data_IF_225458214606
#
_entry.id   IF_225458214606
#
_cell.length_a   1.000
_cell.length_b   1.000
_cell.length_c   1.000
_cell.angle_alpha   90.00
_cell.angle_beta   90.00
_cell.angle_gamma   90.00
#
_symmetry.space_group_name_H-M   'P 1'
#
loop_
_entity.id
_entity.type
_entity.pdbx_description
1 polymer ?
#
# COMPACT_ATOMS: atom_id res chain seq x y z
N UNK A 1 33.80 34.38 -14.89
CA UNK A 1 32.82 34.30 -13.56
C UNK A 1 31.91 33.21 -13.92
N UNK A 2 32.77 31.97 -13.03
CA UNK A 2 31.30 30.70 -13.55
C UNK A 2 30.54 31.14 -12.42
N UNK A 3 29.21 31.13 -12.86
CA UNK A 3 28.07 31.50 -11.91
C UNK A 3 27.97 29.85 -11.05
N UNK A 4 28.72 29.77 -9.90
CA UNK A 4 28.32 28.27 -9.32
C UNK A 4 27.10 28.36 -9.12
N UNK A 5 25.82 27.96 -9.72
CA UNK A 5 24.39 27.73 -9.33
C UNK A 5 24.80 26.37 -8.40
N UNK A 6 24.04 26.50 -7.08
CA UNK A 6 23.66 25.62 -6.00
C UNK A 6 22.83 24.54 -7.19
N UNK A 7 23.09 23.54 -7.23
CA UNK A 7 22.13 22.41 -8.21
C UNK A 7 20.75 22.42 -7.11
N UNK A 8 20.02 22.50 -8.30
CA UNK A 8 18.53 22.10 -7.24
C UNK A 8 19.31 20.87 -7.10
N UNK A 9 18.47 20.08 -6.50
CA UNK A 9 18.99 18.55 -6.58
C UNK A 9 16.85 18.39 -6.45
N UNK A 10 16.94 17.20 -7.93
CA UNK A 10 15.42 16.92 -8.21
C UNK A 10 15.15 15.86 -6.68
N UNK A 11 14.22 16.21 -5.87
CA UNK A 11 13.81 15.11 -5.29
C UNK A 11 13.87 13.64 -5.75
N UNK A 12 14.55 12.67 -5.32
CA UNK A 12 14.01 11.13 -5.84
C UNK A 12 14.21 10.19 -4.85
N UNK A 13 13.12 9.62 -4.80
CA UNK A 13 12.63 8.38 -3.35
C UNK A 13 12.33 7.26 -4.37
N UNK A 14 13.46 5.93 -3.42
CA UNK A 14 13.59 4.73 -4.24
C UNK A 14 12.67 4.14 -3.41
N UNK A 15 12.13 3.23 -3.80
CA UNK A 15 10.97 2.08 -3.67
C UNK A 15 11.32 0.65 -3.13
N UNK A 16 10.85 -0.03 -2.19
CA UNK A 16 10.17 -1.91 -2.52
C UNK A 16 10.14 -1.94 -1.86
N UNK A 17 9.62 -3.78 -2.30
CA UNK A 17 8.44 -4.32 -1.73
C UNK A 17 8.65 -5.01 -1.07
N UNK A 18 9.00 -5.33 0.10
CA UNK A 18 9.14 -6.78 1.78
C UNK A 18 8.66 -8.02 0.76
N UNK A 19 7.71 -8.44 0.07
CA UNK A 19 6.76 -9.36 -0.20
C UNK A 19 7.06 -9.58 -1.87
N UNK A 20 7.61 -8.69 -2.49
CA UNK A 20 7.71 -9.03 -3.96
C UNK A 20 9.17 -7.89 -4.76
N UNK A 21 9.36 -8.81 -6.10
CA UNK A 21 10.73 -8.28 -6.59
C UNK A 21 10.69 -6.54 -6.94
N UNK A 22 9.56 -6.27 -6.58
CA UNK A 22 9.61 -4.72 -7.56
C UNK A 22 9.70 -3.92 -6.81
N UNK A 23 10.67 -2.75 -7.92
CA UNK A 23 11.23 -1.57 -7.38
C UNK A 23 10.93 -0.08 -8.25
N UNK A 24 10.62 0.88 -7.57
CA UNK A 24 10.32 1.68 -8.15
C UNK A 24 11.33 2.86 -7.61
N UNK A 25 11.37 4.36 -8.43
CA UNK A 25 11.50 5.56 -8.20
C UNK A 25 10.87 6.28 -8.60
N UNK A 26 10.56 7.37 -7.71
CA UNK A 26 9.39 8.80 -7.87
C UNK A 26 10.28 10.15 -7.56
N UNK A 27 9.92 11.01 -8.18
CA UNK A 27 10.43 12.31 -8.00
C UNK A 27 9.41 13.77 -7.26
N UNK A 28 8.78 12.89 -6.77
CA UNK A 28 7.56 13.95 -5.99
C UNK A 28 8.60 14.65 -4.64
N UNK A 29 8.26 15.64 -4.69
CA UNK A 29 8.69 16.44 -3.25
C UNK A 29 7.74 16.65 -2.19
N UNK A 30 6.90 16.14 -2.48
CA UNK A 30 5.61 16.09 -1.46
C UNK A 30 5.66 14.49 -0.94
N UNK A 31 5.16 14.51 0.76
CA UNK A 31 4.86 13.27 1.34
C UNK A 31 3.96 12.66 0.37
N UNK A 32 4.16 11.21 0.05
CA UNK A 32 3.48 10.18 -0.27
C UNK A 32 4.03 9.25 -0.20
N UNK A 33 3.15 7.87 -0.69
CA UNK A 33 3.47 6.33 -0.20
C UNK A 33 3.60 5.97 -1.23
N UNK A 34 4.06 5.13 -2.41
CA UNK A 34 3.93 4.16 -3.04
C UNK A 34 2.97 2.84 -2.88
N UNK A 35 1.93 2.80 -3.97
CA UNK A 35 1.49 2.02 -3.81
C UNK A 35 1.44 0.89 -5.31
N UNK A 36 1.40 -0.59 -5.15
CA UNK A 36 1.50 -1.40 -6.10
C UNK A 36 0.01 -2.22 -6.14
N UNK A 37 -0.31 -3.42 -6.58
CA UNK A 37 -0.88 -4.70 -6.92
C UNK A 37 0.36 -5.46 -6.95
N UNK A 38 0.83 -6.09 -5.87
CA UNK A 38 1.38 -7.05 -4.78
C UNK A 38 1.25 -8.54 -5.36
N UNK A 39 2.36 -9.04 -6.15
CA UNK A 39 2.31 -10.56 -6.53
C UNK A 39 2.55 -11.38 -5.39
N UNK A 40 3.28 -10.88 -4.04
CA UNK A 40 3.62 -12.07 -2.69
C UNK A 40 2.55 -11.72 -1.68
N UNK A 41 1.37 -10.35 -2.15
CA UNK A 41 0.25 -10.55 -1.41
C UNK A 41 -0.78 -10.83 -2.10
N UNK A 42 -0.86 -11.61 -3.04
CA UNK A 42 -1.93 -12.50 -3.86
C UNK A 42 -2.70 -11.32 -4.58
N UNK A 43 -2.22 -10.69 -5.20
CA UNK A 43 -2.65 -9.24 -6.08
C UNK A 43 -3.43 -7.78 -5.24
N UNK A 44 -3.05 -7.95 -3.98
CA UNK A 44 -3.90 -6.48 -2.85
C UNK A 44 -3.02 -5.58 -3.26
N UNK A 45 -3.57 -4.64 -3.09
CA UNK A 45 -2.92 -3.29 -3.16
C UNK A 45 -1.73 -3.24 -1.84
N UNK A 46 -0.96 -3.25 -2.47
CA UNK A 46 0.29 -2.95 -0.98
C UNK A 46 1.12 -1.59 -1.01
N UNK A 47 1.92 -1.03 0.48
CA UNK A 47 2.22 -0.02 0.12
C UNK A 47 3.88 -0.82 -0.40
N UNK A 48 4.63 0.27 -1.13
CA UNK A 48 6.40 -0.06 -0.75
C UNK A 48 6.80 0.94 -0.03
N UNK A 49 8.09 0.69 0.87
CA UNK A 49 8.73 1.19 1.69
C UNK A 49 10.16 2.09 1.23
N UNK A 50 10.49 2.78 1.49
CA UNK A 50 11.81 3.33 1.38
C UNK A 50 13.03 2.27 1.05
N UNK A 51 13.56 2.33 -0.18
CA UNK A 51 14.51 0.83 -0.32
C UNK A 51 15.77 0.84 0.89
N UNK A 52 15.71 -0.40 1.26
CA UNK A 52 16.74 -0.75 2.72
C UNK A 52 15.50 -0.51 3.99
N UNK A 53 14.73 -0.06 3.89
CA UNK A 53 13.55 0.01 5.30
C UNK A 53 13.39 -1.91 5.70
N UNK A 54 13.91 -2.14 7.08
CA UNK A 54 13.57 -2.93 7.73
C UNK A 54 12.26 -3.08 8.43
N UNK A 55 11.31 -4.21 7.47
CA UNK A 55 10.34 -3.73 8.18
C UNK A 55 9.30 -4.94 7.91
N UNK A 56 8.28 -5.40 8.33
CA UNK A 56 7.48 -6.45 8.12
C UNK A 56 6.11 -6.24 7.05
N UNK A 57 5.46 -6.67 5.78
CA UNK A 57 5.02 -6.18 5.17
C UNK A 57 3.62 -7.66 5.40
N UNK A 58 2.24 -7.20 5.73
CA UNK A 58 1.39 -8.23 5.49
C UNK A 58 -0.02 -8.00 5.60
N UNK A 59 -0.22 -9.23 4.85
CA UNK A 59 -1.82 -9.15 4.94
C UNK A 59 -2.96 -9.77 5.88
N UNK A 60 -3.67 -8.87 6.48
CA UNK A 60 -4.19 -9.55 7.62
C UNK A 60 -5.80 -10.02 7.39
N UNK A 61 -6.15 -11.17 7.70
CA UNK A 61 -7.37 -11.80 7.18
C UNK A 61 -8.39 -10.79 7.97
N UNK A 62 -9.90 -10.85 7.62
CA UNK A 62 -10.76 -10.10 8.41
C UNK A 62 -11.36 -10.97 9.23
N UNK A 63 -11.85 -10.66 10.53
CA UNK A 63 -12.43 -10.95 11.47
C UNK A 63 -13.52 -11.06 11.64
N UNK A 64 -13.99 -9.44 11.52
CA UNK A 64 -15.48 -9.54 11.55
C UNK A 64 -16.04 -9.99 10.78
N UNK A 65 -17.85 -9.77 11.24
CA UNK A 65 -19.16 -10.86 10.23
C UNK A 65 -18.70 -9.79 8.99
N UNK A 66 -19.03 -10.94 7.72
CA UNK A 66 -19.36 -10.56 6.52
C UNK A 66 -21.10 -10.95 6.19
N UNK A 67 -21.65 -9.44 6.21
CA UNK A 67 -23.02 -9.71 5.31
C UNK A 67 -23.05 -9.80 4.13
N UNK A 68 -23.70 -8.80 3.32
CA UNK A 68 -24.13 -8.46 1.80
C UNK A 68 -23.06 -7.33 1.38
N UNK A 69 -22.03 -6.99 2.60
CA UNK A 69 -21.31 -6.07 2.48
C UNK A 69 -20.22 -6.28 1.04
N UNK A 70 -19.38 -5.50 0.01
CA UNK A 70 -18.40 -5.92 -0.72
C UNK A 70 -17.28 -5.53 0.08
N UNK A 71 -16.85 -6.88 0.33
CA UNK A 71 -15.44 -6.54 1.11
C UNK A 71 -13.94 -7.01 -0.31
N UNK A 72 -13.21 -6.24 0.11
CA UNK A 72 -11.71 -7.00 -0.80
C UNK A 72 -11.14 -7.88 -0.44
N UNK A 73 -10.96 -9.13 -1.31
CA UNK A 73 -10.79 -10.10 -0.77
C UNK A 73 -9.00 -10.36 -1.77
N UNK A 74 -8.34 -11.66 -1.36
CA UNK A 74 -7.06 -11.86 -1.89
C UNK A 74 -7.20 -12.88 -3.08
N UNK A 75 -6.28 -12.96 -3.84
CA UNK A 75 -6.02 -13.92 -4.69
C UNK A 75 -6.60 -15.33 -4.68
N UNK A 76 -6.66 -15.58 -3.90
CA UNK A 76 -7.50 -16.89 -3.25
C UNK A 76 -8.95 -17.04 -2.17
N UNK A 77 -9.52 -15.74 -2.65
CA UNK A 77 -10.70 -15.11 -2.34
C UNK A 77 -11.04 -15.26 -0.68
N UNK A 78 -10.19 -15.25 0.22
CA UNK A 78 -10.05 -14.99 1.71
C UNK A 78 -10.16 -13.55 1.81
N UNK A 79 -10.81 -12.70 2.86
CA UNK A 79 -11.55 -11.69 2.98
C UNK A 79 -10.36 -10.96 3.84
N UNK A 80 -10.24 -10.00 3.00
CA UNK A 80 -8.56 -8.96 4.01
C UNK A 80 -8.89 -7.68 4.50
N UNK A 81 -8.86 -7.47 5.58
CA UNK A 81 -9.05 -6.66 6.17
C UNK A 81 -8.24 -5.13 6.36
N UNK A 82 -7.01 -5.79 6.04
CA UNK A 82 -5.92 -4.46 5.79
C UNK A 82 -4.44 -5.02 5.06
N UNK A 83 -3.83 -4.57 4.64
CA UNK A 83 -2.03 -4.41 4.82
C UNK A 83 -1.61 -4.18 5.94
N UNK A 84 -0.79 -4.15 6.66
CA UNK A 84 -0.08 -3.38 8.07
C UNK A 84 1.34 -3.83 7.80
N UNK A 85 2.32 -2.70 7.90
CA UNK A 85 3.63 -2.65 7.98
C UNK A 85 3.82 -2.13 9.24
N UNK A 86 5.06 -3.43 9.40
CA UNK A 86 5.50 -3.03 10.92
C UNK A 86 7.01 -2.96 10.81
N UNK A 87 7.16 -1.72 11.87
CA UNK A 87 8.59 -1.63 12.19
C UNK A 87 9.16 -1.62 13.51
N UNK A 88 10.56 -1.10 13.62
CA UNK A 88 10.93 -0.97 15.45
C UNK A 88 10.17 -0.28 16.01
N UNK A 89 9.79 1.23 15.66
CA UNK A 89 9.62 2.20 15.73
C UNK A 89 7.90 2.18 15.82
N UNK A 90 6.91 1.85 15.42
CA UNK A 90 5.50 1.93 14.63
C UNK A 90 5.20 0.69 13.81
N UNK A 91 3.60 1.04 13.12
CA UNK A 91 3.10 0.38 12.39
C UNK A 91 2.21 1.61 11.65
N UNK A 92 2.54 1.28 10.24
CA UNK A 92 1.17 1.60 9.34
C UNK A 92 0.60 1.12 8.87
N UNK A 93 -1.05 1.23 8.20
CA UNK A 93 -1.68 0.64 8.30
C UNK A 93 -2.90 1.00 7.03
N UNK A 94 -3.04 0.04 5.74
CA UNK A 94 -3.88 0.28 4.86
C UNK A 94 -5.23 0.00 4.90
N UNK A 95 -5.93 0.41 5.14
CA UNK A 95 -7.29 -0.61 5.62
C UNK A 95 -8.30 -0.68 4.21
N UNK A 96 -8.93 -1.79 3.90
CA UNK A 96 -9.49 -1.87 2.85
C UNK A 96 -11.03 -1.82 3.57
N UNK A 97 -11.92 -0.61 3.83
CA UNK A 97 -12.60 -0.02 4.11
C UNK A 97 -13.81 -0.94 3.40
N UNK A 98 -14.63 -2.04 3.87
CA UNK A 98 -15.92 -2.58 3.02
C UNK A 98 -17.01 -1.61 2.69
N UNK A 99 -17.61 -1.89 1.45
CA UNK A 99 -18.87 -0.73 1.10
C UNK A 99 -19.80 -1.77 1.29
N UNK A 100 -21.28 -0.83 2.08
CA UNK A 100 -22.59 -1.12 1.82
C UNK A 100 -23.07 -1.25 0.37
N UNK A 101 -23.70 -2.43 -0.01
CA UNK A 101 -24.91 -2.46 -0.95
C UNK A 101 -26.38 -1.96 -0.53
N UNK A 102 -26.93 -1.37 -1.64
CA UNK A 102 -28.03 -0.90 -1.65
C UNK A 102 -28.96 -1.07 -3.06
N UNK A 103 -30.17 -1.81 -2.96
CA UNK A 103 -31.06 -1.73 -4.11
C UNK A 103 -32.46 -1.20 -3.59
N UNK A 104 -32.05 -0.15 -5.25
CA UNK A 104 -33.39 0.60 -5.29
C UNK A 104 -34.73 -0.56 -5.55
N UNK A 105 -35.59 -0.66 -4.75
CA UNK A 105 -36.44 -1.18 -5.19
C UNK A 105 -37.72 -0.47 -5.70
N UNK A 106 -38.23 -0.91 -6.98
CA UNK A 106 -38.76 -0.17 -7.67
C UNK A 106 -40.29 -0.59 -7.16
N UNK A 107 -40.86 0.69 -6.89
CA UNK A 107 -42.25 0.54 -6.44
C UNK A 107 -43.16 0.78 -7.97
#
# INVERSE_FOLDING_TARGET
>A
MVKTGVPILRPEQRWECPNCELKQVTHEAKPHTRFHPCRGLKGLAAPMVPAGTKCKVEAVEREDYVGKELVTVDGESRPIMRVETTRDDGNDVAVFAPCATAGGGAN
#
